data_IF_411866497385
#
_entry.id   IF_411866497385
#
_cell.length_a   1.000
_cell.length_b   1.000
_cell.length_c   1.000
_cell.angle_alpha   90.00
_cell.angle_beta   90.00
_cell.angle_gamma   90.00
#
_symmetry.space_group_name_H-M   'P 1'
#
loop_
_entity.id
_entity.type
_entity.pdbx_description
1 polymer ?
#
# COMPACT_ATOMS: atom_id res chain seq x y z
N UNK A 1 -20.15 11.51 -27.46
CA UNK A 1 -20.71 10.61 -26.63
C UNK A 1 -19.58 10.63 -25.15
N UNK A 2 -20.45 10.06 -24.41
CA UNK A 2 -19.80 10.54 -22.80
C UNK A 2 -20.13 8.98 -22.89
N UNK A 3 -18.15 8.27 -22.73
CA UNK A 3 -18.03 7.03 -22.26
C UNK A 3 -18.36 7.27 -20.47
N UNK A 4 -19.34 6.17 -20.23
CA UNK A 4 -20.02 6.08 -18.66
C UNK A 4 -18.83 4.90 -17.94
N UNK A 5 -17.53 5.38 -17.38
CA UNK A 5 -16.91 5.18 -16.87
C UNK A 5 -17.64 4.47 -15.66
N UNK A 6 -17.88 2.55 -15.88
CA UNK A 6 -18.47 1.43 -14.85
C UNK A 6 -17.19 1.71 -13.64
N UNK A 7 -17.94 2.41 -12.56
CA UNK A 7 -17.47 1.81 -11.26
C UNK A 7 -18.15 0.84 -11.19
N UNK A 8 -16.61 -0.51 -11.20
CA UNK A 8 -17.11 -1.71 -10.72
C UNK A 8 -17.62 -1.81 -9.42
N UNK A 9 -18.62 -2.50 -8.74
CA UNK A 9 -18.97 -2.47 -7.19
C UNK A 9 -17.61 -3.49 -6.60
N UNK A 10 -18.19 -3.02 -5.38
CA UNK A 10 -16.98 -3.75 -4.73
C UNK A 10 -16.84 -4.80 -4.44
N UNK A 11 -18.62 -5.61 -4.62
CA UNK A 11 -18.73 -7.28 -4.48
C UNK A 11 -17.79 -7.75 -5.92
N UNK A 12 -18.23 -6.82 -7.40
CA UNK A 12 -17.69 -7.30 -8.43
C UNK A 12 -15.89 -7.37 -8.18
N UNK A 13 -15.39 -6.36 -7.85
CA UNK A 13 -13.93 -6.57 -7.43
C UNK A 13 -13.88 -7.51 -6.40
N UNK A 14 -14.30 -8.25 -5.55
CA UNK A 14 -14.02 -8.76 -4.52
C UNK A 14 -13.98 -10.58 -5.15
N UNK A 15 -14.85 -10.60 -6.34
CA UNK A 15 -15.32 -11.90 -7.18
C UNK A 15 -14.49 -11.49 -8.02
N UNK A 16 -13.44 -10.73 -8.87
CA UNK A 16 -12.61 -10.78 -9.56
C UNK A 16 -11.39 -11.14 -8.49
N UNK A 17 -10.93 -10.29 -7.77
CA UNK A 17 -9.97 -10.79 -6.80
C UNK A 17 -9.87 -12.48 -6.30
N UNK A 18 -10.63 -13.14 -5.93
CA UNK A 18 -11.32 -14.74 -5.67
C UNK A 18 -10.74 -15.78 -6.87
N UNK A 19 -10.87 -14.82 -8.13
CA UNK A 19 -11.38 -15.31 -9.48
C UNK A 19 -9.50 -15.57 -9.73
N UNK A 20 -8.41 -14.55 -9.56
CA UNK A 20 -7.41 -14.22 -9.90
C UNK A 20 -6.88 -15.07 -8.72
N UNK A 21 -7.14 -15.08 -7.25
CA UNK A 21 -6.40 -16.13 -6.49
C UNK A 21 -6.38 -17.67 -6.93
N UNK A 22 -7.62 -18.05 -7.14
CA UNK A 22 -7.78 -19.31 -7.61
C UNK A 22 -6.82 -20.04 -8.90
N UNK A 23 -6.79 -18.96 -10.17
CA UNK A 23 -5.93 -19.07 -11.23
C UNK A 23 -4.30 -18.86 -11.09
N UNK A 24 -3.78 -18.37 -9.63
CA UNK A 24 -2.36 -18.41 -9.82
C UNK A 24 -2.11 -19.50 -8.47
N UNK A 25 -3.04 -19.79 -7.70
CA UNK A 25 -3.20 -21.38 -7.47
C UNK A 25 -3.25 -22.30 -8.16
N UNK A 26 -3.40 -22.51 -9.31
CA UNK A 26 -3.93 -23.63 -10.06
C UNK A 26 -2.59 -23.41 -11.19
N UNK A 27 -1.85 -22.64 -11.42
CA UNK A 27 -0.65 -22.24 -12.37
C UNK A 27 0.22 -22.93 -11.80
N UNK A 28 0.46 -22.31 -10.26
CA UNK A 28 1.55 -22.86 -9.61
C UNK A 28 1.27 -24.32 -9.33
N UNK A 29 0.17 -24.51 -9.12
CA UNK A 29 0.08 -26.70 -8.67
C UNK A 29 0.21 -27.09 -10.30
N UNK A 30 0.11 -26.83 -11.28
CA UNK A 30 0.81 -26.63 -12.09
C UNK A 30 2.30 -26.51 -12.94
N UNK A 31 2.87 -25.92 -12.38
CA UNK A 31 4.48 -25.47 -11.83
C UNK A 31 5.34 -26.63 -11.03
N UNK A 32 4.60 -26.97 -10.01
CA UNK A 32 4.95 -27.91 -8.95
C UNK A 32 4.83 -29.74 -9.19
N UNK A 33 3.86 -30.17 -10.32
CA UNK A 33 4.44 -31.19 -11.07
C UNK A 33 5.35 -31.98 -11.60
N UNK A 34 5.90 -32.70 -10.95
CA UNK A 34 7.36 -33.12 -11.54
C UNK A 34 7.25 -33.37 -13.34
N UNK A 35 8.01 -33.05 -13.78
CA UNK A 35 8.19 -33.65 -15.20
C UNK A 35 8.60 -34.78 -15.06
N UNK A 36 8.21 -35.74 -16.16
CA UNK A 36 8.44 -37.63 -16.16
C UNK A 36 7.98 -38.18 -17.42
N UNK A 37 9.14 -37.78 -18.84
CA UNK A 37 9.08 -39.17 -19.41
C UNK A 37 8.14 -38.85 -20.51
N UNK A 38 9.31 -37.93 -21.79
CA UNK A 38 8.91 -39.23 -23.55
C UNK A 38 7.82 -39.18 -23.92
N UNK A 39 8.42 -38.37 -25.35
CA UNK A 39 7.68 -39.03 -26.36
C UNK A 39 9.00 -38.27 -27.33
N UNK A 40 9.67 -39.58 -28.42
CA UNK A 40 10.50 -39.15 -29.48
C UNK A 40 9.80 -39.83 -30.87
N UNK A 41 9.60 -39.14 -32.14
CA UNK A 41 9.31 -39.86 -32.99
C UNK A 41 9.37 -38.72 -34.71
N UNK A 42 9.47 -37.88 -35.57
CA UNK A 42 10.54 -38.91 -35.83
C UNK A 42 10.64 -38.27 -37.89
N UNK A 43 11.52 -37.79 -38.72
CA UNK A 43 11.00 -37.79 -40.26
C UNK A 43 10.56 -36.81 -40.79
N UNK A 44 10.92 -36.00 -41.96
CA UNK A 44 12.25 -36.30 -43.07
C UNK A 44 12.74 -35.34 -43.90
N UNK A 45 13.84 -35.60 -44.63
CA UNK A 45 14.15 -34.49 -45.67
C UNK A 45 13.80 -34.87 -46.75
N UNK A 46 13.67 -34.70 -47.95
CA UNK A 46 14.85 -33.63 -49.00
C UNK A 46 14.34 -32.66 -49.97
N UNK A 47 15.31 -32.16 -50.46
CA UNK A 47 15.35 -32.14 -51.90
C UNK A 47 14.70 -30.51 -52.32
N UNK A 48 15.37 -29.28 -52.66
CA UNK A 48 16.09 -28.65 -53.85
C UNK A 48 14.77 -28.65 -54.79
N UNK A 49 14.94 -27.20 -55.76
CA UNK A 49 15.52 -25.55 -55.85
C UNK A 49 14.91 -24.61 -55.76
N UNK A 50 15.15 -23.55 -55.77
CA UNK A 50 16.36 -23.18 -56.48
C UNK A 50 17.10 -21.37 -56.15
N UNK A 51 17.81 -20.63 -57.11
CA UNK A 51 18.20 -19.50 -56.44
C UNK A 51 17.96 -18.25 -56.06
N UNK A 52 18.10 -17.49 -54.78
CA UNK A 52 18.44 -16.12 -54.48
C UNK A 52 19.86 -16.01 -53.63
N UNK A 53 21.26 -15.57 -53.93
CA UNK A 53 21.76 -15.45 -53.41
C UNK A 53 22.12 -13.52 -53.16
N UNK A 54 22.11 -12.85 -52.01
CA UNK A 54 22.81 -12.28 -51.03
C UNK A 54 22.51 -11.60 -49.42
N UNK A 55 22.61 -12.19 -48.77
CA UNK A 55 22.53 -11.39 -46.90
C UNK A 55 21.52 -11.83 -46.77
N UNK A 56 21.64 -13.04 -46.45
CA UNK A 56 21.29 -13.58 -44.87
C UNK A 56 22.49 -13.25 -43.68
N UNK A 57 22.15 -12.30 -42.61
CA UNK A 57 23.09 -12.43 -41.61
C UNK A 57 22.36 -12.90 -40.52
N UNK A 58 23.71 -14.26 -40.64
CA UNK A 58 23.32 -15.42 -39.63
C UNK A 58 23.14 -15.73 -38.05
N UNK A 59 22.41 -15.74 -37.57
CA UNK A 59 22.58 -16.22 -36.13
C UNK A 59 22.71 -14.98 -34.92
N UNK A 60 21.92 -15.36 -33.44
CA UNK A 60 21.86 -16.03 -33.47
C UNK A 60 20.05 -16.61 -33.45
N UNK A 61 19.65 -17.74 -32.87
CA UNK A 61 18.27 -18.28 -32.62
C UNK A 61 18.57 -18.31 -30.60
N UNK A 62 17.94 -17.31 -30.05
CA UNK A 62 18.54 -17.41 -28.80
C UNK A 62 17.30 -16.77 -27.95
N UNK A 63 16.30 -17.37 -27.34
CA UNK A 63 14.99 -16.77 -27.22
C UNK A 63 15.08 -16.31 -25.31
N UNK A 64 14.94 -14.77 -25.57
CA UNK A 64 14.97 -13.97 -24.33
C UNK A 64 13.43 -13.75 -23.83
N UNK A 65 12.76 -14.96 -23.61
CA UNK A 65 11.05 -15.31 -23.85
C UNK A 65 10.76 -15.37 -22.09
N UNK A 66 11.50 -15.17 -21.15
CA UNK A 66 11.22 -15.43 -19.67
C UNK A 66 11.62 -14.04 -18.57
N UNK A 67 12.33 -13.69 -18.73
CA UNK A 67 12.88 -12.56 -17.91
C UNK A 67 12.09 -11.54 -18.03
N UNK A 68 11.49 -11.13 -19.10
CA UNK A 68 10.64 -10.03 -19.67
C UNK A 68 9.43 -9.82 -18.83
N UNK A 69 9.05 -11.31 -18.65
CA UNK A 69 7.62 -12.10 -18.16
C UNK A 69 7.49 -11.72 -16.42
N UNK A 70 8.53 -12.57 -15.90
CA UNK A 70 8.47 -12.09 -14.67
C UNK A 70 8.64 -10.67 -13.97
N UNK A 71 9.96 -10.33 -14.61
CA UNK A 71 9.95 -9.21 -13.82
C UNK A 71 8.77 -7.89 -14.40
N UNK A 72 7.67 -8.25 -15.31
CA UNK A 72 6.65 -7.45 -15.59
C UNK A 72 5.76 -7.73 -14.67
N UNK A 73 5.59 -9.05 -13.83
CA UNK A 73 4.85 -9.75 -12.96
C UNK A 73 4.85 -9.41 -11.59
N UNK A 74 6.75 -9.16 -11.22
CA UNK A 74 6.88 -8.23 -9.89
C UNK A 74 6.29 -7.10 -9.63
N UNK A 75 6.76 -5.99 -11.31
CA UNK A 75 6.52 -4.95 -11.25
C UNK A 75 5.26 -4.85 -11.02
N UNK A 76 4.19 -5.80 -11.75
CA UNK A 76 2.57 -5.45 -11.37
C UNK A 76 2.17 -5.81 -9.71
N UNK A 77 2.66 -7.11 -8.87
CA UNK A 77 3.10 -7.37 -7.24
C UNK A 77 2.63 -5.63 -6.62
N UNK A 78 3.67 -5.27 -6.51
CA UNK A 78 4.85 -4.05 -6.21
C UNK A 78 3.70 -3.12 -6.59
N UNK A 79 3.42 -2.73 -7.43
CA UNK A 79 2.11 -1.52 -7.56
C UNK A 79 0.72 -2.15 -7.32
N UNK A 80 0.89 -3.31 -6.87
CA UNK A 80 -0.30 -3.70 -6.39
C UNK A 80 -0.60 -3.43 -4.73
N UNK A 81 0.68 -3.99 -3.98
CA UNK A 81 1.05 -3.92 -3.06
C UNK A 81 0.86 -2.38 -2.52
N UNK A 82 1.55 -1.44 -3.25
CA UNK A 82 1.89 0.34 -2.94
C UNK A 82 0.54 0.48 -3.19
N UNK A 83 -0.49 0.17 -3.56
CA UNK A 83 -1.91 0.77 -3.21
C UNK A 83 -2.68 -0.20 -2.82
N UNK A 84 -2.77 -1.38 -2.09
CA UNK A 84 -3.30 -2.11 -0.24
C UNK A 84 -2.77 -0.81 0.82
N UNK A 85 -1.07 -0.82 0.47
CA UNK A 85 -0.63 0.16 1.45
C UNK A 85 -0.98 1.64 1.57
N UNK A 86 -1.15 1.83 0.50
CA UNK A 86 -1.92 3.49 0.31
C UNK A 86 -3.18 3.53 0.55
N UNK A 87 -4.70 2.63 0.70
CA UNK A 87 -5.56 2.09 1.18
C UNK A 87 -6.21 2.18 2.41
N UNK A 88 -5.15 1.28 3.12
CA UNK A 88 -5.37 0.76 4.56
C UNK A 88 -4.55 2.03 5.75
N UNK A 89 -3.83 2.74 4.86
CA UNK A 89 -3.33 3.72 5.35
C UNK A 89 -4.26 5.16 5.32
N UNK A 90 -5.21 5.54 4.43
CA UNK A 90 -6.08 6.18 3.86
C UNK A 90 -7.48 5.84 4.69
N UNK A 91 -7.59 4.12 5.05
CA UNK A 91 -8.95 4.02 5.84
C UNK A 91 -8.56 4.37 7.62
N UNK A 92 -7.12 4.77 8.06
CA UNK A 92 -6.48 5.09 8.90
C UNK A 92 -6.93 6.37 9.20
N UNK A 93 -6.41 7.32 8.44
CA UNK A 93 -6.42 8.54 8.33
C UNK A 93 -4.93 8.64 8.58
N UNK A 94 -4.11 7.99 7.90
CA UNK A 94 -2.40 7.75 8.29
C UNK A 94 -1.25 8.43 7.27
N UNK A 95 -2.41 9.05 5.65
CA UNK A 95 -1.47 9.21 4.27
C UNK A 95 -0.44 9.45 4.04
N UNK A 96 -0.46 10.71 5.66
CA UNK A 96 0.83 11.65 5.39
C UNK A 96 2.02 10.60 5.68
N UNK A 97 2.30 9.48 6.20
CA UNK A 97 3.01 8.23 6.96
C UNK A 97 3.40 7.43 5.88
N UNK A 98 2.74 7.27 4.76
CA UNK A 98 2.98 6.69 3.28
C UNK A 98 5.34 6.48 2.97
N UNK A 99 5.42 7.51 2.81
CA UNK A 99 6.89 7.06 2.83
C UNK A 99 7.80 6.65 3.56
N UNK A 100 6.84 6.43 5.06
CA UNK A 100 7.66 6.07 6.44
C UNK A 100 7.37 4.50 6.69
N UNK A 101 6.42 3.87 5.34
CA UNK A 101 6.08 2.56 5.90
C UNK A 101 6.81 1.95 4.93
N UNK A 102 7.71 1.11 5.53
CA UNK A 102 8.55 0.18 4.43
C UNK A 102 7.82 -1.69 5.08
N UNK A 103 7.52 -1.96 4.56
CA UNK A 103 6.64 -3.63 5.12
C UNK A 103 7.56 -4.41 3.54
N UNK A 104 7.40 -5.39 3.47
CA UNK A 104 7.41 -6.24 2.12
C UNK A 104 6.48 -7.12 1.64
N UNK A 105 6.53 -7.32 0.43
CA UNK A 105 5.55 -7.21 -0.35
C UNK A 105 4.44 -8.46 -0.22
N UNK A 106 3.26 -8.18 0.31
CA UNK A 106 2.15 -9.77 0.96
C UNK A 106 2.26 -9.57 2.04
N UNK A 107 3.08 -8.85 3.21
CA UNK A 107 3.22 -8.59 4.35
C UNK A 107 2.16 -7.95 5.13
N UNK A 108 0.69 -8.44 4.83
CA UNK A 108 -0.15 -7.86 5.65
C UNK A 108 -0.50 -7.88 6.87
N UNK A 109 0.42 -8.77 8.13
CA UNK A 109 0.86 -8.73 8.87
C UNK A 109 1.53 -7.71 9.19
N UNK A 110 2.45 -7.54 8.88
CA UNK A 110 3.53 -6.09 9.26
C UNK A 110 2.42 -4.82 9.21
N UNK A 111 2.45 -4.55 7.83
CA UNK A 111 1.53 -4.06 7.52
C UNK A 111 0.31 -3.25 8.41
N UNK A 112 -0.44 -4.08 9.06
CA UNK A 112 -1.97 -4.11 9.68
C UNK A 112 -1.06 -3.51 11.09
N UNK A 113 0.31 -4.43 11.67
CA UNK A 113 0.45 -3.84 13.41
C UNK A 113 1.17 -2.60 13.37
N UNK A 114 1.99 -2.03 11.66
CA UNK A 114 2.53 -0.61 12.18
C UNK A 114 1.40 0.36 11.84
N UNK A 115 0.20 0.22 11.12
CA UNK A 115 -1.21 1.04 11.29
C UNK A 115 -1.73 1.13 12.71
N UNK A 116 -1.67 -0.13 13.31
CA UNK A 116 -1.98 -0.28 14.14
C UNK A 116 -1.23 0.64 15.90
N UNK A 117 0.12 0.69 15.54
CA UNK A 117 1.30 1.35 16.63
C UNK A 117 0.86 2.74 15.76
N UNK A 118 1.18 3.19 14.74
CA UNK A 118 1.18 4.41 14.15
C UNK A 118 -0.62 5.21 15.08
N UNK A 119 -1.63 4.63 14.90
CA UNK A 119 -2.75 4.98 15.41
C UNK A 119 -2.93 5.41 16.83
N UNK A 120 -2.58 4.30 17.54
CA UNK A 120 -2.27 4.26 19.12
C UNK A 120 -1.46 5.24 19.80
N UNK A 121 -0.26 5.38 18.63
CA UNK A 121 0.38 6.98 19.32
C UNK A 121 -0.46 7.73 18.88
N UNK A 122 -0.98 8.47 17.39
CA UNK A 122 -1.76 9.86 17.70
C UNK A 122 -2.69 9.67 18.62
N UNK A 123 -3.55 8.47 19.08
CA UNK A 123 -4.81 8.76 20.26
C UNK A 123 -4.20 9.19 21.01
N UNK A 124 -2.75 8.78 21.52
CA UNK A 124 -1.96 9.01 22.53
C UNK A 124 -1.12 10.98 22.44
N UNK A 125 -1.61 11.46 21.29
CA UNK A 125 -1.12 13.01 21.58
C UNK A 125 -2.10 13.65 21.74
N UNK A 126 -3.47 13.18 21.01
CA UNK A 126 -4.22 14.05 21.04
C UNK A 126 -5.23 14.42 22.07
N UNK A 127 -5.15 13.58 23.38
CA UNK A 127 -5.49 13.07 24.63
C UNK A 127 -4.21 13.80 25.31
N UNK A 128 -2.89 14.78 25.13
CA UNK A 128 -2.09 15.13 25.74
C UNK A 128 -2.28 16.78 24.84
N UNK A 129 -2.72 17.41 23.67
CA UNK A 129 -3.19 18.42 23.02
C UNK A 129 -4.20 18.95 24.02
N UNK A 130 -4.94 17.71 24.89
CA UNK A 130 -6.43 18.14 24.44
C UNK A 130 -6.27 18.56 26.45
N UNK A 131 -5.08 18.08 27.05
CA UNK A 131 -5.28 18.60 28.58
C UNK A 131 -5.24 20.15 28.80
N UNK A 132 -6.06 20.97 28.98
CA UNK A 132 -6.90 21.62 29.56
C UNK A 132 -6.04 21.77 31.52
N UNK A 133 -5.02 22.71 31.64
CA UNK A 133 -4.74 22.27 33.32
C UNK A 133 -6.58 22.73 34.08
N UNK A 134 -6.82 21.81 34.81
CA UNK A 134 -8.20 22.36 35.67
C UNK A 134 -7.74 22.99 36.75
N UNK A 135 -6.05 23.02 37.21
CA UNK A 135 -5.50 24.25 38.41
C UNK A 135 -5.27 25.63 37.90
N UNK A 136 -6.02 25.84 36.90
CA UNK A 136 -5.94 27.55 36.59
C UNK A 136 -6.24 27.51 38.08
N UNK A 137 -5.88 28.38 39.04
CA UNK A 137 -5.87 28.72 39.80
C UNK A 137 -6.88 30.73 40.00
N UNK A 138 -8.37 29.94 39.39
CA UNK A 138 -9.02 31.01 39.82
C UNK A 138 -8.82 32.44 40.62
N UNK A 139 -7.88 33.33 40.22
CA UNK A 139 -7.44 34.50 41.05
C UNK A 139 -8.38 35.29 41.04
N UNK A 140 -8.79 35.19 42.71
CA UNK A 140 -10.10 36.10 42.72
C UNK A 140 -9.89 37.59 43.03
N UNK A 141 -10.60 38.18 43.25
CA UNK A 141 -10.29 39.74 42.76
C UNK A 141 -9.76 40.88 43.61
N UNK A 142 -9.48 40.40 45.08
CA UNK A 142 -8.76 40.98 46.09
C UNK A 142 -7.59 40.22 45.95
N UNK A 143 -7.25 38.74 45.77
CA UNK A 143 -6.24 38.70 44.94
C UNK A 143 -5.12 39.17 44.01
N UNK A 144 -5.94 39.18 43.07
CA UNK A 144 -5.76 40.47 41.79
C UNK A 144 -5.26 41.41 42.17
N UNK A 145 -6.06 42.14 42.86
CA UNK A 145 -5.88 43.46 43.37
C UNK A 145 -4.72 43.62 44.43
N UNK A 146 -4.25 42.98 44.89
CA UNK A 146 -3.48 42.34 46.15
C UNK A 146 -1.94 42.50 45.06
N UNK A 147 -1.82 41.69 44.29
CA UNK A 147 -1.07 41.55 43.40
C UNK A 147 -0.52 42.92 42.62
N UNK A 148 -1.39 43.43 42.29
CA UNK A 148 -1.42 45.02 42.04
C UNK A 148 -1.07 45.92 42.36
N UNK A 149 -1.31 45.79 43.49
CA UNK A 149 -0.89 47.07 44.99
C UNK A 149 -2.32 48.03 44.94
N UNK A 150 -3.09 47.74 44.22
CA UNK A 150 -4.65 48.50 44.23
C UNK A 150 -5.40 48.57 45.60
N UNK A 151 -5.13 49.18 46.51
CA UNK A 151 -6.21 49.55 47.61
C UNK A 151 -7.68 49.48 47.53
N UNK A 152 -7.65 50.18 46.44
CA UNK A 152 -9.52 50.79 46.05
C UNK A 152 -10.24 49.63 45.76
N UNK A 153 -9.75 48.68 44.40
CA UNK A 153 -9.72 47.22 44.27
C UNK A 153 -9.78 46.79 45.07
N UNK A 154 -8.99 46.15 46.11
CA UNK A 154 -8.92 45.21 46.98
C UNK A 154 -10.07 45.52 48.11
N UNK A 155 -10.43 47.32 48.71
CA UNK A 155 -11.28 47.42 49.10
C UNK A 155 -13.30 47.04 48.41
N UNK A 156 -12.99 47.08 47.58
CA UNK A 156 -14.03 46.96 46.28
C UNK A 156 -14.21 45.64 46.39
N UNK A 157 -13.15 44.49 46.72
CA UNK A 157 -13.22 43.34 46.55
C UNK A 157 -13.71 42.39 47.66
N UNK A 158 -13.88 43.14 48.77
CA UNK A 158 -14.06 42.94 50.54
C UNK A 158 -15.36 43.49 50.57
N UNK A 159 -16.18 44.48 50.18
CA UNK A 159 -16.68 45.12 50.53
C UNK A 159 -17.72 45.46 49.73
N UNK A 160 -17.96 44.72 48.57
CA UNK A 160 -19.04 44.87 47.66
C UNK A 160 -19.64 43.17 47.61
#
# INVERSE_FOLDING_TARGET
MKEEEKELTLEELQEQLKELKAENEALKAKLEAPATEEVEEDLETPEETEETPEAVEEVPEEAPEDEDKETALQTRLEALWQREVSIELKSAGLEAFAEFINVEVDDSEALTAKVKELKALLESFEVEETYQPTNHSNTDAYSLAKAKKDPKAMLKARLG
#
